data_IF_453952024957
#
_entry.id   IF_453952024957
#
_cell.length_a   1.000
_cell.length_b   1.000
_cell.length_c   1.000
_cell.angle_alpha   90.00
_cell.angle_beta   90.00
_cell.angle_gamma   90.00
#
_symmetry.space_group_name_H-M   'P 1'
#
loop_
_entity.id
_entity.type
_entity.pdbx_description
1 polymer ?
#
# COMPACT_ATOMS: atom_id res chain seq x y z
N UNK A 1 28.57 10.49 26.02
CA UNK A 1 28.47 10.19 24.79
C UNK A 1 28.10 8.40 25.65
N UNK A 2 28.53 8.04 26.69
CA UNK A 2 28.38 6.52 27.31
C UNK A 2 27.07 6.05 27.69
N UNK A 3 26.70 7.08 28.37
CA UNK A 3 24.60 6.68 28.19
C UNK A 3 24.24 6.84 27.86
N UNK A 4 23.96 7.53 26.51
CA UNK A 4 23.15 7.56 24.98
C UNK A 4 23.43 6.35 24.45
N UNK A 5 24.63 5.30 24.71
CA UNK A 5 25.14 4.21 23.71
C UNK A 5 24.92 3.42 24.74
N UNK A 6 24.71 3.62 26.01
CA UNK A 6 24.26 2.69 26.72
C UNK A 6 22.25 2.67 26.20
N UNK A 7 21.53 3.75 26.19
CA UNK A 7 20.42 3.37 26.27
C UNK A 7 20.04 3.07 24.10
N UNK A 8 20.80 3.70 23.57
CA UNK A 8 20.66 2.92 22.04
C UNK A 8 20.92 1.15 22.14
N UNK A 9 21.71 1.08 22.99
CA UNK A 9 21.99 -0.38 23.14
C UNK A 9 20.66 -1.28 23.44
N UNK A 10 20.02 -0.80 25.06
CA UNK A 10 19.06 -1.17 25.42
C UNK A 10 18.08 -0.94 24.71
N UNK A 11 17.28 -0.28 23.96
CA UNK A 11 16.09 -0.32 22.97
C UNK A 11 16.87 -1.25 21.88
N UNK A 12 18.03 -1.24 21.26
CA UNK A 12 18.23 -2.12 20.20
C UNK A 12 17.68 -3.68 20.53
N UNK A 13 18.61 -4.00 22.21
CA UNK A 13 18.22 -5.43 22.48
C UNK A 13 16.55 -5.77 22.80
N UNK A 14 16.10 -4.67 23.16
CA UNK A 14 14.34 -4.78 23.33
C UNK A 14 13.32 -4.71 21.53
N UNK A 15 14.32 -4.04 20.60
CA UNK A 15 13.84 -3.97 19.80
C UNK A 15 13.76 -4.97 18.90
N UNK A 16 15.21 -5.89 19.02
CA UNK A 16 15.58 -7.11 18.33
C UNK A 16 14.88 -8.12 18.83
N UNK A 17 13.84 -8.05 19.54
CA UNK A 17 12.90 -9.44 20.47
C UNK A 17 11.37 -9.44 19.28
N UNK A 18 10.90 -8.42 18.51
CA UNK A 18 10.22 -7.71 18.48
C UNK A 18 9.98 -7.61 16.72
N UNK A 19 10.20 -8.84 15.68
CA UNK A 19 9.92 -8.61 14.57
C UNK A 19 8.54 -8.65 13.91
N UNK A 20 7.87 -8.98 15.03
CA UNK A 20 6.60 -8.87 14.86
C UNK A 20 5.73 -7.56 14.67
N UNK A 21 6.82 -6.38 15.43
CA UNK A 21 6.48 -5.31 15.72
C UNK A 21 6.60 -4.15 14.19
N UNK A 22 7.73 -4.43 13.52
CA UNK A 22 8.96 -3.70 12.24
C UNK A 22 7.64 -4.38 11.32
N UNK A 23 7.48 -5.38 11.26
CA UNK A 23 6.62 -6.57 10.36
C UNK A 23 5.41 -5.70 9.83
N UNK A 24 5.02 -5.73 10.90
CA UNK A 24 3.31 -5.14 10.84
C UNK A 24 3.28 -3.98 10.59
N UNK A 25 4.41 -3.07 11.06
CA UNK A 25 4.57 -1.80 10.09
C UNK A 25 4.67 -1.52 8.86
N UNK A 26 5.93 -2.23 8.84
CA UNK A 26 6.17 -2.28 7.26
C UNK A 26 4.92 -2.86 6.58
N UNK A 27 4.23 -3.61 6.80
CA UNK A 27 2.62 -4.14 6.09
C UNK A 27 1.72 -3.16 5.68
N UNK A 28 1.15 -2.52 7.28
CA UNK A 28 0.86 -1.38 6.85
C UNK A 28 0.97 -0.15 6.26
N UNK A 29 2.30 0.04 5.53
CA UNK A 29 2.96 1.29 4.92
C UNK A 29 2.89 0.65 3.71
N UNK A 30 3.23 -0.54 3.58
CA UNK A 30 2.82 -1.05 1.92
C UNK A 30 1.46 -1.07 1.46
N UNK A 31 0.17 -0.60 2.38
CA UNK A 31 -1.07 -0.83 1.63
C UNK A 31 -1.19 0.48 1.61
N UNK A 32 -0.50 1.48 1.66
CA UNK A 32 -0.86 2.89 1.98
C UNK A 32 0.27 3.82 1.17
N UNK A 33 0.91 3.75 1.54
CA UNK A 33 2.12 3.79 0.18
C UNK A 33 2.61 3.77 -1.07
N UNK A 34 1.75 3.06 -1.49
CA UNK A 34 1.36 2.56 -3.05
C UNK A 34 0.58 3.61 -3.76
N UNK A 35 -0.63 4.05 -3.11
CA UNK A 35 -1.63 5.12 -3.01
C UNK A 35 -0.88 6.81 -3.25
N UNK A 36 -0.07 6.90 -2.20
CA UNK A 36 0.67 8.14 -2.05
C UNK A 36 1.56 8.53 -3.42
N UNK A 37 2.56 7.33 -3.44
CA UNK A 37 3.86 7.66 -4.53
C UNK A 37 2.46 7.19 -6.06
N UNK A 38 1.25 6.73 -6.33
CA UNK A 38 0.56 6.91 -7.22
C UNK A 38 -0.17 8.46 -7.29
N UNK A 39 -0.87 8.89 -6.19
CA UNK A 39 -0.75 10.48 -6.46
C UNK A 39 0.35 11.20 -6.47
N UNK A 40 1.27 11.13 -5.86
CA UNK A 40 2.35 11.56 -6.56
C UNK A 40 3.23 11.77 -8.05
N UNK A 41 2.68 10.67 -8.60
CA UNK A 41 3.30 10.22 -9.72
C UNK A 41 2.00 10.96 -10.95
N UNK A 42 1.43 11.27 -10.65
CA UNK A 42 -0.27 12.15 -11.47
C UNK A 42 0.46 13.50 -11.28
N UNK A 43 0.80 14.40 -9.82
CA UNK A 43 1.33 15.48 -9.46
C UNK A 43 2.71 16.01 -10.58
N UNK A 44 3.57 14.90 -11.06
CA UNK A 44 5.32 15.12 -10.86
C UNK A 44 4.83 14.71 -12.58
N UNK A 45 4.17 13.92 -13.26
CA UNK A 45 3.75 13.27 -15.05
C UNK A 45 2.93 14.26 -15.45
N UNK A 46 1.62 14.61 -15.10
CA UNK A 46 0.22 15.49 -15.59
C UNK A 46 0.65 16.74 -15.21
N UNK A 47 0.61 18.06 -16.34
CA UNK A 47 1.44 18.85 -16.32
C UNK A 47 -0.39 19.94 -15.97
N UNK A 48 -1.98 19.06 -15.12
CA UNK A 48 -2.89 19.19 -15.18
C UNK A 48 -3.40 19.61 -13.63
N UNK A 49 -3.89 20.89 -13.45
CA UNK A 49 -4.52 20.67 -11.54
C UNK A 49 -5.46 19.05 -11.96
N UNK A 50 -4.91 18.57 -10.95
CA UNK A 50 -5.85 17.30 -10.93
C UNK A 50 -7.26 17.93 -9.98
N UNK A 51 -7.57 16.92 -9.39
CA UNK A 51 -9.34 16.86 -8.79
C UNK A 51 -8.79 16.61 -7.42
N UNK A 52 -8.93 17.56 -6.41
CA UNK A 52 -8.41 16.94 -5.28
C UNK A 52 -9.19 15.87 -4.14
N UNK A 53 -10.61 16.23 -4.92
CA UNK A 53 -11.85 15.68 -4.43
C UNK A 53 -11.87 13.86 -4.93
N UNK A 54 -11.16 14.08 -6.24
CA UNK A 54 -11.08 12.60 -7.05
C UNK A 54 -9.85 11.93 -6.65
N UNK A 55 -8.91 12.87 -6.40
CA UNK A 55 -7.37 12.03 -5.78
C UNK A 55 -7.48 11.03 -4.50
N UNK A 56 -8.25 11.37 -3.74
CA UNK A 56 -9.04 11.42 -2.47
C UNK A 56 -9.51 10.00 -2.88
N UNK A 57 -10.86 9.81 -3.11
CA UNK A 57 -11.40 8.87 -3.65
C UNK A 57 -10.66 7.19 -4.37
N UNK A 58 -9.64 7.96 -5.05
CA UNK A 58 -8.79 7.09 -6.18
C UNK A 58 -8.00 6.44 -4.87
N UNK A 59 -7.27 7.16 -4.21
CA UNK A 59 -6.37 7.13 -3.09
C UNK A 59 -7.57 5.96 -1.99
N UNK A 60 -8.62 6.28 -1.36
CA UNK A 60 -9.34 5.22 -0.92
C UNK A 60 -9.55 3.93 -1.61
N UNK A 61 -9.71 3.75 -2.84
CA UNK A 61 -9.96 2.85 -3.48
C UNK A 61 -9.20 1.45 -3.76
N UNK A 62 -7.67 2.02 -3.97
CA UNK A 62 -6.44 1.69 -4.30
C UNK A 62 -6.06 0.96 -3.04
N UNK A 63 -6.51 1.54 -1.60
CA UNK A 63 -6.10 0.77 -0.94
C UNK A 63 -6.61 -0.15 -0.63
N UNK A 64 -8.13 -0.24 -0.28
CA UNK A 64 -9.20 -1.20 -0.56
C UNK A 64 -9.07 -2.54 -1.72
N UNK A 65 -8.55 -2.23 -2.70
CA UNK A 65 -7.93 -2.78 -3.50
C UNK A 65 -6.61 -3.62 -3.37
N UNK A 66 -5.82 -2.99 -2.68
CA UNK A 66 -4.37 -3.88 -2.37
C UNK A 66 -5.26 -4.90 -1.20
N UNK A 67 -5.98 -4.05 0.13
CA UNK A 67 -6.28 -5.14 0.57
C UNK A 67 -7.31 -6.15 0.62
N UNK A 68 -7.83 -6.29 -0.31
CA UNK A 68 -8.74 -7.22 -0.91
C UNK A 68 -7.54 -8.18 -1.83
N UNK A 69 -6.94 -7.91 -2.32
CA UNK A 69 -6.11 -8.63 -3.36
C UNK A 69 -4.89 -9.25 -1.99
N UNK A 70 -4.41 -9.08 -1.38
CA UNK A 70 -3.18 -9.09 -0.33
C UNK A 70 -3.63 -9.43 0.58
N UNK A 71 -4.85 -8.80 1.65
CA UNK A 71 -4.64 -9.40 2.88
C UNK A 71 -5.53 -10.46 3.27
N UNK A 72 -4.61 -11.51 3.96
CA UNK A 72 -4.73 -12.76 4.16
C UNK A 72 -5.84 -12.86 5.29
N UNK A 73 -6.42 -11.31 6.07
CA UNK A 73 -6.82 -12.15 7.22
C UNK A 73 -8.47 -11.49 7.27
N UNK A 74 -8.99 -11.63 6.11
CA UNK A 74 -10.69 -11.23 5.75
C UNK A 74 -11.19 -12.72 5.06
N UNK A 75 -11.56 -13.15 6.00
CA UNK A 75 -12.26 -14.81 5.83
C UNK A 75 -13.57 -14.57 4.55
N UNK A 76 -14.45 -13.62 5.09
CA UNK A 76 -15.12 -13.39 3.52
C UNK A 76 -14.79 -13.07 2.34
N UNK A 77 -13.37 -12.12 2.15
CA UNK A 77 -13.16 -11.30 1.39
C UNK A 77 -12.01 -12.38 0.77
N UNK A 78 -11.73 -13.66 1.13
CA UNK A 78 -10.42 -14.67 0.29
C UNK A 78 -11.25 -15.43 0.11
N UNK A 79 -12.34 -15.80 0.26
CA UNK A 79 -13.30 -16.73 -0.85
C UNK A 79 -13.89 -16.30 -2.17
N UNK A 80 -13.98 -14.86 -2.13
CA UNK A 80 -14.54 -14.51 -3.16
C UNK A 80 -13.01 -13.85 -4.19
N UNK A 81 -12.11 -13.65 -3.45
CA UNK A 81 -10.70 -13.21 -4.32
C UNK A 81 -10.67 -14.96 -4.91
N UNK A 82 -10.88 -15.92 -4.08
CA UNK A 82 -10.23 -17.53 -4.57
C UNK A 82 -10.87 -18.09 -5.97
N UNK A 83 -12.44 -17.43 -6.28
CA UNK A 83 -13.46 -17.35 -7.12
C UNK A 83 -13.06 -16.83 -7.85
N UNK A 84 -12.66 -15.69 -8.01
CA UNK A 84 -12.49 -14.93 -9.66
C UNK A 84 -10.84 -14.78 -9.50
N UNK A 85 -9.87 -15.14 -8.69
CA UNK A 85 -8.48 -15.92 -9.14
C UNK A 85 -8.33 -16.70 -9.73
N UNK A 86 -9.55 -18.06 -9.45
CA UNK A 86 -9.16 -19.31 -9.58
C UNK A 86 -8.95 -19.96 -11.21
N UNK A 87 -10.07 -18.96 -11.71
CA UNK A 87 -9.50 -19.15 -13.44
C UNK A 87 -8.52 -18.80 -13.92
N UNK A 88 -7.68 -17.87 -12.96
CA UNK A 88 -6.31 -17.11 -13.89
C UNK A 88 -5.36 -17.87 -13.18
N UNK A 89 -5.17 -18.97 -12.39
CA UNK A 89 -4.15 -19.64 -11.81
C UNK A 89 -3.24 -19.38 -10.91
N UNK A 90 -4.09 -18.36 -9.95
CA UNK A 90 -3.24 -17.38 -9.28
C UNK A 90 -3.74 -17.46 -8.13
N UNK A 91 -3.39 -18.48 -6.59
CA UNK A 91 -3.85 -18.62 -5.61
C UNK A 91 -3.40 -17.68 -4.74
N UNK A 92 -3.09 -17.01 -4.54
CA UNK A 92 -1.69 -15.84 -3.80
C UNK A 92 -1.18 -14.32 -4.21
N UNK A 93 -1.68 -13.36 -4.57
CA UNK A 93 -0.77 -12.39 -4.90
C UNK A 93 0.06 -11.77 -3.61
N UNK A 94 1.50 -11.97 -3.66
CA UNK A 94 2.18 -11.71 -2.13
C UNK A 94 1.89 -10.60 -1.98
N UNK A 95 2.71 -10.02 -0.18
CA UNK A 95 2.50 -8.56 0.59
C UNK A 95 3.45 -7.95 -0.37
N UNK A 96 4.34 -8.48 -0.97
CA UNK A 96 5.55 -7.72 -1.54
C UNK A 96 5.07 -6.51 -2.92
N UNK A 97 4.20 -6.99 -3.61
CA UNK A 97 3.09 -6.57 -4.58
C UNK A 97 2.24 -5.09 -4.17
N UNK A 98 2.31 -4.92 -3.41
CA UNK A 98 1.06 -4.25 -2.60
C UNK A 98 1.19 -2.61 -2.79
N UNK A 99 2.76 -2.09 -2.86
CA UNK A 99 3.09 -0.76 -3.44
C UNK A 99 2.65 -0.80 -4.63
N UNK A 100 3.24 -1.57 -5.42
CA UNK A 100 3.55 -1.70 -7.25
C UNK A 100 2.02 -1.95 -7.57
N UNK A 101 1.27 -2.35 -7.11
CA UNK A 101 -0.84 -2.31 -7.29
C UNK A 101 -1.07 -1.15 -7.19
N UNK A 102 -0.62 -0.87 -5.67
CA UNK A 102 -1.46 0.65 -5.01
C UNK A 102 -1.01 1.30 -6.23
N UNK A 103 0.34 1.92 -6.22
CA UNK A 103 0.86 3.27 -7.21
C UNK A 103 0.01 2.84 -9.08
N UNK A 104 -0.01 1.71 -9.64
CA UNK A 104 -0.42 1.57 -11.27
C UNK A 104 -1.99 1.88 -10.69
N UNK A 105 -2.75 1.29 -9.77
CA UNK A 105 -4.14 1.54 -9.76
C UNK A 105 -3.77 2.96 -9.63
N UNK A 106 -4.00 3.73 -8.46
CA UNK A 106 -4.01 5.14 -8.27
C UNK A 106 -3.49 5.82 -9.30
N UNK A 107 -2.16 5.81 -9.71
CA UNK A 107 -2.00 6.34 -11.09
C UNK A 107 -2.59 5.90 -12.81
N UNK A 108 -3.08 5.03 -13.28
CA UNK A 108 -4.30 4.61 -13.82
C UNK A 108 -4.98 5.51 -13.81
N UNK A 109 -6.09 5.03 -12.84
CA UNK A 109 -7.08 5.80 -12.57
C UNK A 109 -7.27 7.31 -12.24
N UNK A 110 -5.95 8.10 -11.83
CA UNK A 110 -6.28 9.28 -11.78
C UNK A 110 -5.79 9.92 -12.80
N UNK A 111 -5.06 9.13 -13.77
CA UNK A 111 -4.67 9.87 -14.99
C UNK A 111 -6.01 10.31 -15.65
N UNK A 112 -6.72 9.25 -15.93
CA UNK A 112 -8.15 9.12 -16.73
C UNK A 112 -9.41 10.95 -15.95
N UNK A 113 -8.97 10.80 -14.75
CA UNK A 113 -9.61 11.58 -14.07
C UNK A 113 -8.71 13.00 -14.01
N UNK A 114 -8.13 13.41 -14.35
CA UNK A 114 -7.44 14.84 -14.51
C UNK A 114 -7.74 15.17 -15.74
N UNK A 115 -8.41 16.12 -15.28
CA UNK A 115 -9.75 17.12 -16.25
C UNK A 115 -8.37 17.56 -16.64
N UNK A 116 -8.54 18.19 -18.19
CA UNK A 116 -7.78 18.92 -19.44
C UNK A 116 -8.39 20.53 -19.20
N UNK A 117 -8.34 21.18 -18.47
CA UNK A 117 -8.88 22.74 -19.05
C UNK A 117 -7.95 23.31 -19.15
#
# INVERSE_FOLDING_TARGET
>A
VIIFAAVLAIVAMQCGRTESVLWLGFKIFGYTYGAMIGVFLIAVLTDRRGNDIANVVIMVTSVLMVLFLTADSIGPLQEVRSTILSPLGIEKISWKWSIIIGSIWTFGIGVIFSKRS
#
